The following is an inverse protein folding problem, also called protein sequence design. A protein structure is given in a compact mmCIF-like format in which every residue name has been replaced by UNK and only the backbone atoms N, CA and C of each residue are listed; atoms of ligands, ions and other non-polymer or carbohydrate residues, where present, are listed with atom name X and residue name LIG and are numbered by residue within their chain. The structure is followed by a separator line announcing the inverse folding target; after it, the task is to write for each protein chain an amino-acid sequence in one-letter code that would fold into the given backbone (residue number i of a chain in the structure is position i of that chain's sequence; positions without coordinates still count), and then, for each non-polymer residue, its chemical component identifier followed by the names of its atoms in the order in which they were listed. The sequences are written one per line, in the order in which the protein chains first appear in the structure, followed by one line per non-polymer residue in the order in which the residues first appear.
data_IF_282123954359
#
_entry.id   IF_282123954359
#
_cell.length_a   1.000
_cell.length_b   1.000
_cell.length_c   1.000
_cell.angle_alpha   90.00
_cell.angle_beta   90.00
_cell.angle_gamma   90.00
#
_symmetry.space_group_name_H-M   'P 1'
#
loop_
_entity.id
_entity.type
_entity.pdbx_description
1 polymer ?
#
# COMPACT_ATOMS: atom_id res chain seq x y z
N UNK A 1 4.24 -82.28 27.31
CA UNK A 1 3.53 -81.48 25.80
C UNK A 1 2.89 -80.33 26.64
N UNK A 2 3.33 -78.96 26.84
CA UNK A 2 2.84 -77.83 27.27
C UNK A 2 2.00 -76.91 26.47
N UNK A 3 1.55 -76.08 25.89
CA UNK A 3 1.05 -75.42 25.24
C UNK A 3 0.82 -73.90 25.76
N UNK A 4 1.37 -73.40 25.52
CA UNK A 4 1.86 -71.55 25.98
C UNK A 4 0.61 -71.18 25.31
N UNK A 5 -0.53 -70.16 25.69
CA UNK A 5 -0.95 -69.57 24.88
C UNK A 5 -0.41 -68.43 25.30
N UNK A 6 -0.27 -67.18 23.57
CA UNK A 6 0.15 -65.78 24.14
C UNK A 6 -1.46 -64.94 24.24
N UNK A 7 -1.41 -63.97 25.01
CA UNK A 7 -2.89 -63.57 24.82
C UNK A 7 -2.24 -62.12 24.35
N UNK A 8 -2.02 -61.64 23.01
CA UNK A 8 -1.96 -60.30 22.57
C UNK A 8 -3.17 -58.82 23.49
N UNK A 9 -2.12 -58.13 23.94
CA UNK A 9 -2.63 -56.91 24.55
C UNK A 9 -2.54 -55.82 23.20
N UNK A 10 -3.72 -55.08 22.90
CA UNK A 10 -3.73 -54.29 21.88
C UNK A 10 -3.91 -52.98 22.72
N UNK A 11 -2.68 -52.45 22.30
CA UNK A 11 -2.80 -50.91 22.80
C UNK A 11 -3.67 -49.49 22.01
N UNK A 12 -4.45 -49.42 22.39
CA UNK A 12 -5.36 -48.40 21.63
C UNK A 12 -4.90 -46.95 22.11
N UNK A 13 -4.08 -46.30 21.02
CA UNK A 13 -3.54 -44.91 21.37
C UNK A 13 -4.55 -44.09 20.72
N UNK A 14 -5.14 -43.13 21.67
CA UNK A 14 -6.49 -42.56 21.17
C UNK A 14 -4.85 -41.49 21.49
N UNK A 15 -5.16 -40.46 19.51
CA UNK A 15 -4.71 -39.05 19.49
C UNK A 15 -5.56 -38.10 19.89
N UNK A 16 -4.87 -37.61 20.86
CA UNK A 16 -5.64 -36.55 21.21
C UNK A 16 -4.94 -35.09 20.26
N UNK A 17 -6.06 -34.78 19.39
CA UNK A 17 -5.66 -33.77 18.74
C UNK A 17 -6.04 -32.06 19.56
N UNK A 18 -4.79 -31.65 19.70
CA UNK A 18 -4.84 -30.23 20.49
C UNK A 18 -5.48 -29.12 19.52
N UNK A 19 -6.27 -29.17 19.39
CA UNK A 19 -6.87 -27.91 18.47
C UNK A 19 -6.51 -26.26 19.29
N UNK A 20 -4.71 -26.19 18.92
CA UNK A 20 -4.46 -24.67 19.22
C UNK A 20 -5.36 -23.81 18.84
N UNK A 21 -6.24 -23.29 19.78
CA UNK A 21 -6.70 -22.46 19.64
C UNK A 21 -6.09 -20.96 20.26
N UNK A 22 -5.34 -20.24 19.25
CA UNK A 22 -4.47 -19.06 19.09
C UNK A 22 -5.48 -18.04 20.33
N UNK A 23 -4.77 -17.42 21.38
CA UNK A 23 -5.45 -16.64 21.74
C UNK A 23 -6.03 -15.72 21.31
N UNK A 24 -7.06 -15.00 20.98
CA UNK A 24 -7.57 -13.58 20.41
C UNK A 24 -7.04 -12.59 21.43
N UNK A 25 -6.46 -11.58 20.95
CA UNK A 25 -6.03 -10.70 21.89
C UNK A 25 -7.23 -10.16 21.80
N UNK A 26 -7.58 -10.16 23.29
CA UNK A 26 -8.72 -9.08 23.45
C UNK A 26 -8.48 -8.07 23.91
N UNK A 27 -7.77 -7.28 23.27
CA UNK A 27 -6.87 -5.56 23.00
C UNK A 27 -8.29 -5.02 23.29
N UNK A 28 -8.98 -4.86 24.56
CA UNK A 28 -10.42 -3.74 24.47
C UNK A 28 -10.23 -2.20 23.42
N UNK A 29 -11.13 -2.39 22.84
CA UNK A 29 -11.04 -0.64 22.40
C UNK A 29 -11.03 0.48 22.73
N UNK A 30 -10.25 1.58 22.45
CA UNK A 30 -10.24 2.52 23.39
C UNK A 30 -10.52 4.41 22.89
N UNK A 31 -10.93 4.84 23.62
CA UNK A 31 -11.43 5.89 23.13
C UNK A 31 -9.72 6.77 23.02
N UNK A 32 -9.67 7.49 21.22
CA UNK A 32 -8.84 8.56 21.31
C UNK A 32 -9.72 9.92 21.19
N UNK A 33 -8.80 10.85 21.81
CA UNK A 33 -9.41 11.80 20.93
C UNK A 33 -8.20 12.86 20.11
N UNK A 34 -9.10 13.68 18.51
CA UNK A 34 -8.30 14.04 17.76
C UNK A 34 -8.65 15.25 17.93
N UNK A 35 -7.59 16.32 17.34
CA UNK A 35 -8.10 17.91 17.40
C UNK A 35 -9.50 18.44 16.48
N UNK A 36 -10.04 17.54 16.17
CA UNK A 36 -11.54 17.55 15.66
C UNK A 36 -12.46 16.32 15.43
N UNK A 37 -12.18 15.30 16.07
CA UNK A 37 -13.03 14.23 16.19
C UNK A 37 -12.83 13.35 17.50
N UNK A 38 -13.64 12.50 17.71
CA UNK A 38 -13.51 11.98 18.91
C UNK A 38 -13.75 10.27 18.27
N UNK A 39 -12.71 9.23 17.99
CA UNK A 39 -13.11 7.71 17.58
C UNK A 39 -12.80 6.96 18.95
N UNK A 40 -13.11 5.49 18.21
CA UNK A 40 -12.74 4.36 19.22
C UNK A 40 -11.56 3.79 18.14
N UNK A 41 -10.12 3.10 18.58
CA UNK A 41 -9.98 2.69 17.89
C UNK A 41 -9.80 1.34 18.90
N UNK A 42 -10.72 0.04 17.61
CA UNK A 42 -10.66 -1.33 17.58
C UNK A 42 -9.49 -2.04 17.42
N UNK A 43 -9.01 -3.05 18.32
CA UNK A 43 -8.18 -4.25 17.50
C UNK A 43 -9.36 -5.19 16.94
N UNK A 44 -8.84 -5.43 15.48
CA UNK A 44 -9.55 -6.65 14.70
C UNK A 44 -8.62 -7.77 14.72
N UNK A 45 -7.59 -8.03 14.47
CA UNK A 45 -6.70 -9.10 14.16
C UNK A 45 -5.51 -9.04 14.55
N UNK A 46 -4.53 -10.15 14.85
CA UNK A 46 -3.37 -10.00 15.18
C UNK A 46 -2.57 -11.44 14.25
N UNK A 47 -1.88 -11.49 14.17
CA UNK A 47 -0.85 -12.51 14.10
C UNK A 47 -0.41 -12.75 12.58
N UNK A 48 -0.63 -12.03 11.64
CA UNK A 48 -0.76 -11.80 10.09
C UNK A 48 1.04 -11.44 10.12
N UNK A 49 1.16 -12.06 8.54
CA UNK A 49 3.27 -11.46 8.42
C UNK A 49 2.99 -10.04 7.97
N UNK A 50 3.76 -9.49 7.29
CA UNK A 50 3.68 -7.71 6.97
C UNK A 50 2.41 -8.06 6.33
N UNK A 51 1.00 -7.22 6.83
CA UNK A 51 0.64 -6.78 5.85
C UNK A 51 0.04 -5.13 5.36
N UNK A 52 0.46 -5.65 3.50
CA UNK A 52 1.20 -4.72 2.93
C UNK A 52 0.30 -4.05 2.45
N UNK A 53 -1.02 -4.67 1.77
CA UNK A 53 -2.01 -4.40 1.12
C UNK A 53 -3.14 -4.44 1.77
N UNK A 54 -4.60 -3.44 1.63
CA UNK A 54 -5.67 -3.54 2.15
C UNK A 54 -6.71 -3.73 0.94
N UNK A 55 -8.01 -3.65 0.69
CA UNK A 55 -8.75 -3.49 0.18
C UNK A 55 -10.68 -4.48 0.69
N UNK A 56 -11.07 -3.05 0.55
CA UNK A 56 -12.89 -3.85 0.78
C UNK A 56 -13.62 -4.64 -0.49
N UNK A 57 -13.83 -6.04 -0.25
CA UNK A 57 -14.87 -6.70 -1.29
C UNK A 57 -16.25 -6.06 -0.84
N UNK A 58 -16.71 -6.04 -0.02
CA UNK A 58 -18.04 -5.82 0.62
C UNK A 58 -17.98 -4.73 1.71
N UNK A 59 -19.12 -4.99 2.38
CA UNK A 59 -19.49 -3.82 3.52
C UNK A 59 -18.55 -5.24 4.83
N UNK A 60 -18.51 -6.21 4.94
CA UNK A 60 -17.94 -6.78 5.60
C UNK A 60 -16.49 -8.07 5.02
N UNK A 61 -15.87 -7.65 4.15
CA UNK A 61 -15.09 -8.78 3.69
C UNK A 61 -13.81 -7.36 3.19
N UNK A 62 -12.69 -7.73 3.93
CA UNK A 62 -11.54 -7.62 3.52
C UNK A 62 -10.41 -7.98 2.75
N UNK A 63 -10.16 -8.19 1.64
CA UNK A 63 -8.84 -8.51 1.28
C UNK A 63 -7.40 -8.02 1.91
N UNK A 64 -6.40 -8.70 2.25
CA UNK A 64 -5.07 -8.41 2.95
C UNK A 64 -4.17 -9.21 2.19
N UNK A 65 -2.89 -8.63 1.50
CA UNK A 65 -1.68 -8.92 0.92
C UNK A 65 -0.67 -8.90 2.22
N UNK A 66 -0.15 -10.16 2.07
CA UNK A 66 1.46 -10.12 3.34
C UNK A 66 2.44 -10.06 2.37
N UNK A 67 3.22 -9.31 2.96
CA UNK A 67 4.45 -9.38 1.62
C UNK A 67 5.32 -10.60 1.29
N UNK A 68 5.38 -11.86 1.96
CA UNK A 68 5.56 -13.36 2.07
C UNK A 68 5.30 -13.50 1.28
N UNK A 69 3.42 -13.04 0.49
CA UNK A 69 3.42 -13.58 -0.89
C UNK A 69 2.22 -14.38 -0.67
N UNK A 70 1.17 -13.99 0.74
CA UNK A 70 0.07 -14.76 1.34
C UNK A 70 -0.85 -13.98 0.66
N UNK A 71 -2.33 -14.22 0.68
CA UNK A 71 -3.19 -13.57 0.49
C UNK A 71 -4.16 -13.70 0.83
N UNK A 72 -4.88 -13.14 1.92
CA UNK A 72 -5.70 -13.27 3.02
C UNK A 72 -7.00 -12.50 2.63
N UNK A 73 -8.79 -13.41 3.00
CA UNK A 73 -9.60 -12.93 3.05
C UNK A 73 -9.90 -12.68 4.66
N UNK A 74 -10.05 -12.13 5.25
CA UNK A 74 -10.92 -12.16 6.17
C UNK A 74 -12.60 -11.46 6.48
N UNK A 75 -13.41 -11.82 7.35
CA UNK A 75 -14.67 -11.56 7.36
C UNK A 75 -14.74 -11.06 8.83
N UNK A 76 -14.94 -9.87 8.46
CA UNK A 76 -15.07 -8.85 9.66
C UNK A 76 -16.82 -9.14 10.69
N UNK A 77 -17.31 -9.89 10.23
CA UNK A 77 -18.57 -10.05 11.16
C UNK A 77 -18.19 -11.40 11.88
N UNK A 78 -17.86 -12.62 11.12
CA UNK A 78 -17.45 -13.78 11.69
C UNK A 78 -16.22 -14.08 12.24
N UNK A 79 -14.60 -12.84 11.90
CA UNK A 79 -13.90 -13.00 12.37
C UNK A 79 -12.83 -14.42 11.40
N UNK A 80 -13.33 -14.96 10.76
CA UNK A 80 -13.45 -15.88 9.90
C UNK A 80 -11.86 -15.66 9.06
N UNK A 81 -10.88 -15.43 9.30
CA UNK A 81 -9.72 -15.10 8.19
C UNK A 81 -9.80 -16.70 7.10
N UNK A 82 -9.80 -16.32 6.21
CA UNK A 82 -9.29 -17.40 5.06
C UNK A 82 -8.18 -17.50 4.15
N UNK A 83 -7.02 -18.38 3.97
CA UNK A 83 -6.04 -18.40 2.94
C UNK A 83 -6.78 -18.45 1.39
N UNK A 84 -6.33 -17.49 0.29
CA UNK A 84 -6.78 -17.18 -0.91
C UNK A 84 -5.44 -18.12 -1.75
N UNK A 85 -6.08 -18.99 -2.78
CA UNK A 85 -4.81 -19.86 -3.27
C UNK A 85 -4.78 -19.19 -4.64
N UNK A 86 -3.81 -19.46 -5.47
CA UNK A 86 -3.94 -19.15 -6.98
C UNK A 86 -2.83 -17.71 -7.02
N UNK A 87 -2.38 -17.39 -6.03
CA UNK A 87 -1.58 -16.19 -6.38
C UNK A 87 0.05 -16.54 -6.98
N UNK A 88 0.64 -15.75 -8.16
CA UNK A 88 1.85 -16.29 -8.39
C UNK A 88 2.94 -15.89 -7.19
N UNK A 89 4.09 -16.78 -7.48
CA UNK A 89 5.33 -17.12 -6.45
C UNK A 89 5.76 -15.40 -7.00
N UNK A 90 6.25 -14.28 -5.70
CA UNK A 90 7.06 -13.65 -5.79
C UNK A 90 8.44 -13.40 -5.08
N UNK A 91 9.25 -12.41 -5.38
CA UNK A 91 10.45 -12.66 -4.66
C UNK A 91 10.14 -12.08 -3.47
N UNK A 92 10.26 -11.89 -2.83
CA UNK A 92 10.44 -11.64 -1.33
C UNK A 92 11.48 -11.24 -0.39
N UNK A 93 12.17 -10.39 -1.40
CA UNK A 93 13.20 -9.84 -0.64
C UNK A 93 13.23 -8.36 0.17
N UNK A 94 13.95 -8.05 0.72
CA UNK A 94 13.84 -6.68 1.21
C UNK A 94 12.75 -6.05 1.34
N UNK A 95 12.49 -5.44 0.31
CA UNK A 95 11.13 -4.47 0.34
C UNK A 95 10.35 -5.02 -0.45
N UNK A 96 10.62 -5.99 -1.36
CA UNK A 96 9.91 -6.70 -2.59
C UNK A 96 8.94 -7.94 -1.41
N UNK A 97 8.09 -8.58 -2.52
CA UNK A 97 7.32 -9.47 -2.04
C UNK A 97 5.69 -9.03 -3.26
N UNK A 98 4.38 -9.80 -2.44
CA UNK A 98 3.30 -9.38 -2.44
C UNK A 98 3.08 -8.00 -2.10
N UNK A 99 2.68 -7.09 -3.10
CA UNK A 99 2.60 -5.65 -2.31
C UNK A 99 1.18 -5.33 -2.14
N UNK A 100 0.81 -4.55 -2.80
CA UNK A 100 -0.55 -3.56 -2.80
C UNK A 100 -1.72 -4.99 -3.23
N UNK A 101 -3.10 -3.95 -2.85
CA UNK A 101 -3.92 -4.77 -3.88
C UNK A 101 -5.31 -4.16 -3.47
N UNK A 102 -5.93 -3.51 -4.36
CA UNK A 102 -6.50 -2.16 -4.98
C UNK A 102 -8.21 -2.89 -5.79
N UNK A 103 -9.21 -2.69 -5.09
CA UNK A 103 -10.35 -2.65 -6.37
C UNK A 103 -11.02 -0.88 -6.55
N UNK A 104 -11.66 -1.15 -7.83
CA UNK A 104 -12.05 -0.30 -8.94
C UNK A 104 -12.88 0.58 -7.41
N UNK A 105 -13.70 1.75 -8.17
CA UNK A 105 -14.75 2.30 -7.19
C UNK A 105 -16.05 1.99 -7.52
N UNK A 106 -16.11 1.01 -8.57
CA UNK A 106 -17.57 0.45 -9.03
C UNK A 106 -17.39 -0.89 -9.21
N UNK A 107 -16.63 -1.15 -7.76
CA UNK A 107 -16.17 -2.79 -7.91
C UNK A 107 -17.55 -3.52 -7.69
N UNK A 108 -17.91 -4.70 -7.93
CA UNK A 108 -18.94 -5.71 -7.70
C UNK A 108 -18.09 -7.04 -7.38
N UNK A 109 -18.40 -8.03 -6.45
CA UNK A 109 -17.79 -9.27 -6.04
C UNK A 109 -17.28 -10.29 -6.71
N UNK A 110 -18.26 -10.49 -8.85
CA UNK A 110 -17.34 -10.95 -9.23
C UNK A 110 -16.40 -10.45 -10.30
N UNK A 111 -16.05 -8.45 -10.13
CA UNK A 111 -15.17 -7.91 -11.05
C UNK A 111 -13.56 -8.71 -10.45
N UNK A 112 -13.03 -8.02 -11.55
CA UNK A 112 -11.06 -7.56 -11.86
C UNK A 112 -10.42 -7.19 -9.85
N UNK A 113 -10.07 -8.02 -9.19
CA UNK A 113 -9.28 -7.05 -8.09
C UNK A 113 -7.93 -7.30 -8.91
N UNK A 114 -7.32 -5.61 -8.10
CA UNK A 114 -5.78 -5.76 -8.91
C UNK A 114 -4.37 -6.01 -7.74
N UNK A 115 -3.86 -6.38 -8.04
CA UNK A 115 -2.26 -6.79 -7.50
C UNK A 115 -1.41 -5.53 -8.16
N UNK A 116 -0.12 -5.56 -7.01
CA UNK A 116 1.20 -5.41 -7.41
C UNK A 116 1.89 -6.64 -6.76
N UNK A 117 3.21 -7.23 -7.07
CA UNK A 117 4.22 -7.82 -6.44
C UNK A 117 5.32 -7.43 -7.49
N UNK A 118 6.39 -8.10 -6.36
CA UNK A 118 7.65 -8.35 -7.18
C UNK A 118 7.97 -9.66 -7.94
N UNK A 119 8.03 -9.75 -8.76
CA UNK A 119 8.72 -11.62 -10.08
C UNK A 119 10.21 -11.20 -9.83
N UNK A 120 10.93 -12.44 -9.69
CA UNK A 120 11.90 -12.79 -9.48
C UNK A 120 12.48 -12.65 -11.26
N UNK A 121 13.69 -11.74 -11.78
CA UNK A 121 13.51 -11.83 -13.31
C UNK A 121 15.50 -12.12 -13.37
N UNK A 122 15.91 -13.45 -12.74
CA UNK A 122 16.93 -14.00 -13.10
C UNK A 122 18.05 -13.18 -12.16
N UNK A 123 17.41 -12.86 -10.69
CA UNK A 123 18.02 -12.60 -9.02
C UNK A 123 17.51 -11.29 -9.15
N UNK A 124 16.80 -10.29 -10.13
CA UNK A 124 16.78 -9.38 -10.27
C UNK A 124 14.84 -8.82 -9.89
N UNK A 125 14.32 -8.23 -8.97
CA UNK A 125 12.91 -8.36 -8.32
C UNK A 125 12.35 -6.77 -9.68
N UNK A 126 11.24 -7.07 -10.36
CA UNK A 126 10.19 -6.12 -10.85
C UNK A 126 9.25 -6.15 -10.52
N UNK A 127 9.00 -5.32 -10.63
CA UNK A 127 7.50 -4.57 -9.71
C UNK A 127 6.30 -5.46 -11.13
N UNK A 128 5.37 -5.87 -10.98
CA UNK A 128 4.23 -5.87 -12.15
C UNK A 128 2.77 -5.81 -11.57
N UNK A 129 2.14 -4.89 -12.64
CA UNK A 129 1.00 -4.75 -12.36
C UNK A 129 0.24 -6.03 -12.50
N UNK A 130 -0.82 -6.65 -12.49
CA UNK A 130 -1.51 -7.73 -12.40
C UNK A 130 -3.23 -7.56 -11.87
N UNK A 131 -4.30 -8.64 -12.09
CA UNK A 131 -5.35 -8.91 -11.69
C UNK A 131 -5.79 -10.02 -11.97
N UNK A 132 -7.18 -10.31 -11.41
CA UNK A 132 -6.99 -11.68 -10.77
C UNK A 132 -8.83 -11.47 -10.47
N UNK A 133 -9.47 -12.67 -10.39
CA UNK A 133 -10.78 -12.15 -9.59
C UNK A 133 -11.28 -13.53 -8.81
N UNK A 134 -11.95 -13.21 -7.90
CA UNK A 134 -12.38 -14.42 -6.40
C UNK A 134 -13.04 -15.49 -7.23
N UNK A 135 -12.89 -16.32 -6.48
CA UNK A 135 -13.95 -17.39 -6.61
C UNK A 135 -13.68 -18.21 -5.35
N UNK A 136 -14.76 -18.65 -4.56
CA UNK A 136 -14.69 -19.10 -3.32
C UNK A 136 -13.25 -18.49 -2.43
N UNK A 137 -12.50 -19.99 -2.44
CA UNK A 137 -11.06 -19.29 -1.73
C UNK A 137 -9.99 -19.28 -2.95
N UNK A 138 -10.04 -19.16 -4.36
CA UNK A 138 -9.77 -19.36 -5.17
C UNK A 138 -9.15 -17.78 -6.05
N UNK A 139 -8.17 -17.20 -5.63
CA UNK A 139 -7.66 -16.46 -7.42
C UNK A 139 -7.59 -17.30 -8.88
N UNK A 140 -8.70 -16.54 -9.67
CA UNK A 140 -8.64 -17.61 -10.76
C UNK A 140 -8.50 -16.35 -11.78
N UNK A 141 -8.15 -17.01 -13.32
CA UNK A 141 -7.79 -15.76 -14.51
C UNK A 141 -6.65 -14.67 -14.20
N UNK A 142 -5.45 -14.97 -13.60
CA UNK A 142 -4.36 -14.29 -13.57
C UNK A 142 -3.99 -13.85 -14.08
N UNK A 143 -4.10 -12.18 -14.58
CA UNK A 143 -3.38 -11.62 -15.57
C UNK A 143 -2.50 -10.60 -15.82
N UNK A 144 -0.95 -10.69 -15.88
CA UNK A 144 -0.25 -9.84 -15.66
C UNK A 144 -0.77 -8.50 -16.87
N UNK A 145 -0.88 -7.40 -16.36
CA UNK A 145 -1.18 -5.66 -16.75
C UNK A 145 0.19 -5.49 -17.61
N UNK A 146 0.96 -5.30 -16.71
CA UNK A 146 2.47 -4.73 -16.93
C UNK A 146 3.36 -5.65 -16.12
N UNK A 147 4.50 -5.88 -16.80
CA UNK A 147 5.47 -6.09 -15.88
C UNK A 147 6.92 -4.92 -16.76
N UNK A 148 7.08 -4.22 -15.16
CA UNK A 148 8.16 -2.75 -15.22
C UNK A 148 9.08 -3.12 -15.90
N UNK A 149 9.44 -2.16 -16.45
CA UNK A 149 11.16 -2.19 -16.81
C UNK A 149 11.89 -1.56 -15.89
N UNK A 150 12.01 -2.48 -14.49
CA UNK A 150 12.48 -1.53 -13.49
C UNK A 150 13.49 -2.44 -12.87
N UNK A 151 13.95 -3.65 -13.40
CA UNK A 151 15.06 -4.80 -13.04
C UNK A 151 16.18 -3.86 -12.43
N UNK A 152 16.75 -4.42 -11.06
CA UNK A 152 17.88 -3.80 -10.47
C UNK A 152 18.52 -5.13 -9.88
N UNK A 153 19.67 -5.05 -9.33
CA UNK A 153 19.93 -5.81 -8.07
C UNK A 153 19.58 -5.75 -6.98
N UNK A 154 19.02 -4.39 -6.52
CA UNK A 154 18.61 -3.98 -5.31
C UNK A 154 17.59 -4.40 -4.94
N UNK A 155 16.80 -4.51 -3.27
CA UNK A 155 15.70 -5.12 -3.02
C UNK A 155 15.17 -3.74 -2.47
N UNK A 156 14.63 -2.69 -2.70
CA UNK A 156 14.38 -1.74 -2.01
C UNK A 156 13.91 -0.70 -3.01
N UNK A 157 13.07 0.07 -2.88
CA UNK A 157 12.16 1.18 -3.58
C UNK A 157 12.00 0.66 -5.02
N UNK A 158 10.61 -0.50 -4.47
CA UNK A 158 9.49 -0.97 -5.23
C UNK A 158 8.34 -0.20 -5.69
N UNK A 159 8.16 0.80 -4.47
CA UNK A 159 6.70 1.58 -5.42
C UNK A 159 5.66 1.05 -4.80
N UNK A 160 4.84 0.92 -5.44
CA UNK A 160 3.73 -0.36 -5.87
C UNK A 160 2.54 0.00 -5.43
N UNK A 161 1.94 1.47 -4.70
CA UNK A 161 0.78 1.12 -4.28
C UNK A 161 -0.31 1.54 -5.86
N UNK A 162 -1.61 1.11 -5.37
CA UNK A 162 -2.21 0.88 -6.70
C UNK A 162 -3.48 2.17 -6.50
N UNK A 163 -4.68 3.02 -7.56
CA UNK A 163 -5.48 3.70 -7.08
C UNK A 163 -6.00 3.61 -8.48
N UNK A 164 -7.53 4.00 -8.73
CA UNK A 164 -8.27 4.12 -10.07
C UNK A 164 -8.88 5.85 -9.73
N UNK A 165 -8.92 6.16 -11.19
CA UNK A 165 -9.70 7.58 -11.73
C UNK A 165 -11.48 6.89 -11.62
N UNK A 166 -12.36 7.42 -11.70
CA UNK A 166 -13.59 7.51 -12.66
C UNK A 166 -13.84 7.20 -13.62
N UNK A 167 -12.80 7.45 -14.52
CA UNK A 167 -13.24 7.09 -16.56
C UNK A 167 -12.06 5.76 -16.89
N UNK A 168 -11.92 4.95 -15.82
CA UNK A 168 -11.30 3.54 -16.13
C UNK A 168 -9.97 3.32 -16.21
N UNK A 169 -9.31 4.40 -15.55
CA UNK A 169 -7.82 4.14 -15.77
C UNK A 169 -7.35 3.24 -14.23
N UNK A 170 -6.13 2.48 -14.14
CA UNK A 170 -5.41 2.33 -13.02
C UNK A 170 -3.71 3.32 -12.71
N UNK A 171 -3.85 3.83 -11.86
CA UNK A 171 -2.42 4.55 -11.46
C UNK A 171 -1.75 3.82 -10.24
N UNK A 172 -0.81 3.05 -11.18
CA UNK A 172 0.59 2.68 -9.94
C UNK A 172 1.86 3.45 -9.85
N UNK A 173 2.92 3.58 -9.30
CA UNK A 173 4.40 3.97 -9.33
C UNK A 173 5.25 2.80 -8.86
N UNK A 174 6.90 2.84 -9.09
CA UNK A 174 7.56 2.60 -9.38
C UNK A 174 8.58 3.37 -8.80
N UNK A 175 9.55 3.02 -7.60
CA UNK A 175 10.81 4.13 -7.04
C UNK A 175 11.65 3.65 -8.10
N UNK A 176 12.90 4.59 -7.72
CA UNK A 176 13.81 4.90 -8.73
C UNK A 176 14.92 3.41 -8.36
N UNK A 177 14.70 2.56 -7.45
CA UNK A 177 15.04 1.03 -7.42
C UNK A 177 16.44 1.50 -7.15
N UNK A 178 16.88 2.14 -6.25
CA UNK A 178 18.45 2.55 -5.67
C UNK A 178 19.46 3.36 -6.96
N UNK A 179 18.71 3.24 -8.00
CA UNK A 179 19.65 3.59 -9.17
C UNK A 179 19.29 5.16 -9.86
N UNK A 180 19.20 5.81 -8.54
CA UNK A 180 18.84 7.27 -8.30
C UNK A 180 18.69 8.50 -9.97
N UNK A 181 19.54 8.01 -10.84
CA UNK A 181 19.66 9.18 -12.10
C UNK A 181 18.75 8.37 -12.67
N UNK A 182 17.91 6.97 -12.57
CA UNK A 182 17.34 6.23 -13.39
C UNK A 182 15.68 7.01 -13.46
N UNK A 183 15.18 7.95 -12.07
CA UNK A 183 14.22 8.74 -12.00
C UNK A 183 13.86 9.88 -12.92
N UNK A 184 15.03 9.99 -13.93
CA UNK A 184 15.25 11.32 -14.68
C UNK A 184 14.96 10.40 -16.70
N UNK A 185 15.11 8.71 -16.08
CA UNK A 185 15.27 8.42 -17.69
C UNK A 185 13.90 8.21 -17.93
N UNK A 186 13.36 8.59 -19.02
CA UNK A 186 11.72 8.51 -19.16
C UNK A 186 11.96 6.55 -20.23
N UNK A 187 13.17 6.43 -20.32
CA UNK A 187 13.28 4.95 -21.07
C UNK A 187 13.07 3.16 -19.97
N UNK A 188 12.93 3.85 -18.89
CA UNK A 188 12.86 3.44 -17.84
C UNK A 188 11.51 3.60 -16.63
N UNK A 189 10.76 2.69 -16.21
CA UNK A 189 9.79 2.86 -15.30
C UNK A 189 10.68 3.30 -13.85
N UNK A 190 11.43 3.38 -13.46
CA UNK A 190 12.04 3.45 -12.03
C UNK A 190 11.88 5.39 -12.42
N UNK A 191 11.43 5.30 -10.68
CA UNK A 191 11.08 6.19 -10.46
C UNK A 191 9.77 7.40 -10.84
N UNK A 192 8.91 6.53 -11.82
CA UNK A 192 7.79 6.88 -12.13
C UNK A 192 6.39 6.40 -11.94
N UNK A 193 5.19 7.32 -11.95
CA UNK A 193 3.85 6.71 -12.28
C UNK A 193 3.42 6.56 -13.28
N UNK A 194 2.68 5.49 -13.25
CA UNK A 194 1.84 5.40 -14.50
C UNK A 194 0.83 4.74 -14.91
N UNK A 195 0.20 5.57 -15.74
CA UNK A 195 -1.17 5.58 -15.85
C UNK A 195 -1.71 4.32 -17.30
N UNK A 196 -2.30 3.44 -17.04
CA UNK A 196 -3.26 2.16 -17.68
C UNK A 196 -4.67 2.35 -17.80
N UNK A 197 -5.54 2.20 -19.00
CA UNK A 197 -6.86 1.58 -18.69
C UNK A 197 -6.55 0.07 -18.19
N UNK A 198 -8.03 -0.42 -17.54
CA UNK A 198 -8.15 -1.41 -16.34
C UNK A 198 -8.17 -2.58 -17.19
N UNK A 199 -7.71 -2.74 -18.63
CA UNK A 199 -6.94 -4.15 -19.16
C UNK A 199 -5.41 -3.56 -19.65
N UNK A 200 -4.83 -3.02 -19.24
CA UNK A 200 -3.48 -3.31 -19.00
C UNK A 200 -2.98 -1.93 -20.17
N UNK A 201 -3.97 -1.29 -21.18
CA UNK A 201 -3.34 -0.89 -22.23
C UNK A 201 -3.34 0.58 -21.99
N UNK A 202 -2.35 1.42 -23.04
CA UNK A 202 -1.76 2.33 -22.76
C UNK A 202 -3.09 3.38 -23.54
N UNK A 203 -3.45 4.08 -22.40
CA UNK A 203 -4.41 5.48 -23.09
C UNK A 203 -3.75 6.37 -24.36
N UNK A 204 -4.73 6.84 -25.30
CA UNK A 204 -4.55 7.61 -26.10
C UNK A 204 -4.42 9.04 -25.75
N UNK A 205 -4.19 9.42 -24.46
CA UNK A 205 -4.28 10.51 -24.07
C UNK A 205 -2.84 10.25 -22.89
N UNK A 206 -2.40 9.83 -22.81
CA UNK A 206 -0.97 9.79 -21.81
C UNK A 206 -0.18 10.53 -22.44
N UNK A 207 0.88 11.38 -21.44
CA UNK A 207 1.72 12.43 -22.12
C UNK A 207 2.81 12.17 -22.75
N UNK A 208 3.38 10.89 -22.63
CA UNK A 208 4.61 10.61 -23.72
C UNK A 208 4.00 9.58 -25.15
N UNK A 209 2.88 9.13 -24.93
CA UNK A 209 2.22 8.37 -25.88
C UNK A 209 2.81 8.52 -27.07
N UNK A 210 2.94 9.63 -27.52
CA UNK A 210 3.80 10.39 -29.16
C UNK A 210 5.36 10.17 -29.51
N UNK A 211 6.14 10.16 -27.60
CA UNK A 211 7.44 10.24 -27.61
C UNK A 211 8.21 9.02 -27.99
N UNK A 212 9.44 9.59 -28.94
CA UNK A 212 10.07 8.55 -29.45
C UNK A 212 11.27 7.53 -28.00
N UNK A 213 11.38 8.64 -27.28
CA UNK A 213 12.32 8.10 -26.45
C UNK A 213 11.96 8.19 -24.81
N UNK A 214 10.49 7.62 -24.33
CA UNK A 214 9.87 7.63 -23.02
C UNK A 214 8.89 5.99 -23.24
N UNK A 215 9.11 6.01 -22.36
CA UNK A 215 7.82 4.89 -21.94
C UNK A 215 6.08 5.43 -22.08
N UNK A 216 5.32 5.07 -22.87
CA UNK A 216 4.01 5.89 -22.88
C UNK A 216 3.03 4.99 -21.70
N UNK A 217 3.61 4.16 -21.28
CA UNK A 217 2.67 4.08 -19.68
C UNK A 217 2.64 5.27 -18.74
N UNK A 218 4.31 5.85 -18.80
CA UNK A 218 4.18 6.80 -17.66
C UNK A 218 3.20 8.04 -17.81
N UNK A 219 3.07 8.28 -16.36
CA UNK A 219 2.03 9.28 -16.31
C UNK A 219 3.03 10.72 -15.73
N UNK A 220 3.54 10.35 -14.81
CA UNK A 220 4.79 11.28 -14.25
C UNK A 220 6.09 10.68 -13.84
N UNK A 221 6.93 11.47 -13.51
CA UNK A 221 8.65 10.97 -13.26
C UNK A 221 9.66 12.24 -12.61
N UNK A 222 10.67 11.28 -11.75
CA UNK A 222 11.28 12.33 -10.67
C UNK A 222 10.82 11.92 -10.05
N UNK A 223 10.46 10.72 -9.31
CA UNK A 223 9.79 10.32 -7.92
C UNK A 223 10.97 9.19 -7.65
N UNK A 224 11.27 9.20 -6.20
CA UNK A 224 12.40 8.58 -5.44
C UNK A 224 11.85 7.06 -5.05
N UNK A 225 10.41 7.20 -4.35
CA UNK A 225 9.72 6.06 -3.58
C UNK A 225 8.11 6.02 -3.72
N UNK A 226 7.27 6.21 -4.23
CA UNK A 226 6.06 6.33 -4.30
C UNK A 226 5.21 5.13 -3.57
N UNK A 227 5.17 5.80 -1.73
CA UNK A 227 4.43 4.51 -0.79
C UNK A 227 3.12 4.61 -0.74
N UNK A 228 2.46 5.09 -1.35
CA UNK A 228 1.03 5.57 -0.85
C UNK A 228 0.47 6.55 -2.02
N UNK A 229 -0.58 5.79 -2.76
CA UNK A 229 -1.14 6.64 -4.06
C UNK A 229 -2.64 7.03 -3.93
N UNK A 230 -3.54 8.07 -3.99
CA UNK A 230 -4.98 8.30 -3.75
C UNK A 230 -5.40 9.09 -5.07
N UNK A 231 -6.62 8.74 -5.53
CA UNK A 231 -7.24 9.60 -6.48
C UNK A 231 -8.43 10.20 -5.86
N UNK A 232 -8.67 11.30 -6.15
CA UNK A 232 -9.67 12.13 -5.95
C UNK A 232 -10.75 12.50 -6.82
N UNK A 233 -11.30 11.37 -6.69
CA UNK A 233 -12.55 11.33 -7.62
C UNK A 233 -13.28 12.67 -7.89
N UNK A 234 -13.89 13.36 -7.08
CA UNK A 234 -14.26 14.34 -7.11
C UNK A 234 -13.71 15.72 -7.32
N UNK A 235 -12.20 15.51 -7.38
CA UNK A 235 -11.86 16.83 -7.79
C UNK A 235 -10.74 16.71 -8.74
N UNK A 236 -10.86 15.26 -9.19
CA UNK A 236 -9.91 14.58 -10.44
C UNK A 236 -8.58 14.80 -10.05
N UNK A 237 -7.69 14.77 -9.08
CA UNK A 237 -6.42 15.14 -8.43
C UNK A 237 -5.69 13.55 -7.86
N UNK A 238 -4.76 13.39 -8.54
CA UNK A 238 -4.05 12.55 -8.21
C UNK A 238 -3.10 12.67 -7.04
N UNK A 239 -2.65 12.03 -6.07
CA UNK A 239 -2.24 12.67 -5.07
C UNK A 239 -1.58 11.11 -4.90
N UNK A 240 0.25 11.61 -4.33
CA UNK A 240 1.27 10.60 -4.17
C UNK A 240 1.86 10.96 -2.84
N UNK A 241 2.60 10.01 -1.71
CA UNK A 241 3.04 10.46 -0.94
C UNK A 241 4.56 9.24 -1.41
N UNK A 242 5.55 9.81 -0.97
CA UNK A 242 6.91 9.09 -1.52
C UNK A 242 7.98 9.46 -0.26
N UNK A 243 9.14 8.65 -0.11
CA UNK A 243 10.16 8.50 0.74
C UNK A 243 10.85 9.55 0.46
N UNK A 244 11.34 10.64 1.08
CA UNK A 244 13.00 10.82 0.66
C UNK A 244 13.83 10.39 1.16
N UNK A 245 15.09 10.69 1.12
CA UNK A 245 16.26 10.14 1.50
C UNK A 245 16.49 10.51 3.09
N UNK A 246 17.65 10.87 4.21
CA UNK A 246 17.11 10.99 5.23
C UNK A 246 16.76 12.52 5.59
N UNK A 247 15.02 12.32 5.88
CA UNK A 247 14.26 13.62 5.99
C UNK A 247 13.97 14.08 4.30
N UNK A 248 13.13 14.81 3.93
CA UNK A 248 11.89 15.42 2.82
C UNK A 248 11.27 14.15 2.00
N UNK A 249 10.54 13.57 3.16
CA UNK A 249 9.68 12.85 2.62
C UNK A 249 8.38 13.71 1.83
N UNK A 250 7.24 13.24 1.11
CA UNK A 250 6.92 14.85 -0.13
C UNK A 250 5.42 14.07 -0.10
N UNK A 251 4.60 14.92 0.13
CA UNK A 251 2.98 15.03 -0.79
C UNK A 251 2.63 15.49 -1.91
N UNK A 252 2.83 14.96 -3.26
CA UNK A 252 2.76 15.60 -4.54
C UNK A 252 1.67 14.94 -4.66
N UNK A 253 0.78 16.65 -5.27
CA UNK A 253 -0.13 16.34 -6.42
C UNK A 253 0.67 16.52 -8.01
N UNK A 254 0.14 14.94 -8.46
CA UNK A 254 0.65 14.85 -9.61
C UNK A 254 -0.10 14.79 -10.57
N UNK A 255 0.64 15.53 -11.70
CA UNK A 255 0.18 16.08 -13.05
C UNK A 255 0.81 14.87 -14.22
N UNK A 256 0.13 15.05 -14.92
CA UNK A 256 0.85 14.35 -16.16
C UNK A 256 1.51 15.16 -17.22
N UNK A 257 2.73 14.50 -17.54
CA UNK A 257 4.32 14.65 -18.15
C UNK A 257 5.15 15.69 -17.16
N UNK A 258 4.80 16.04 -15.71
CA UNK A 258 5.61 16.58 -15.00
C UNK A 258 6.72 15.73 -14.02
N UNK A 259 7.90 16.62 -13.92
CA UNK A 259 8.62 15.96 -13.32
C UNK A 259 8.54 16.16 -11.85
N UNK A 260 8.81 15.52 -11.03
CA UNK A 260 8.83 15.85 -9.33
C UNK A 260 10.30 15.84 -8.94
N UNK A 261 11.37 16.08 -9.62
CA UNK A 261 12.45 16.55 -9.15
C UNK A 261 13.58 15.40 -9.04
N UNK A 262 13.46 14.40 -8.19
CA UNK A 262 14.56 13.33 -8.08
C UNK A 262 15.14 12.79 -9.01
N UNK A 263 16.45 12.74 -8.62
CA UNK A 263 17.34 13.16 -7.55
C UNK A 263 18.35 14.24 -7.57
N UNK A 264 17.24 15.36 -8.91
CA UNK A 264 18.46 16.71 -9.11
C UNK A 264 17.67 17.76 -8.36
N UNK A 265 16.71 17.64 -7.21
CA UNK A 265 15.80 18.14 -6.53
C UNK A 265 15.69 17.35 -4.85
N UNK A 266 16.30 17.82 -3.57
CA UNK A 266 15.66 16.99 -2.57
C UNK A 266 15.45 17.86 -1.28
N UNK A 267 14.53 17.86 -0.31
CA UNK A 267 14.51 18.08 0.90
C UNK A 267 15.28 17.49 1.80
N UNK A 268 15.98 16.42 1.68
CA UNK A 268 16.79 15.76 2.30
C UNK A 268 18.06 15.42 2.08
N UNK A 269 18.98 14.81 3.00
CA UNK A 269 20.18 14.53 3.01
C UNK A 269 20.87 13.32 2.77
N UNK A 270 21.63 12.88 2.46
CA UNK A 270 22.70 11.50 2.34
C UNK A 270 22.51 10.77 3.58
N UNK A 271 22.42 9.78 3.85
CA UNK A 271 22.33 8.97 4.97
C UNK A 271 23.90 9.12 6.11
N UNK A 272 25.03 9.37 5.24
CA UNK A 272 26.61 8.99 5.48
C UNK A 272 26.96 10.09 5.97
N UNK A 273 26.01 11.46 6.14
CA UNK A 273 26.52 12.72 6.07
C UNK A 273 25.32 13.72 5.93
N UNK A 274 25.50 15.26 6.36
CA UNK A 274 24.84 16.28 6.56
C UNK A 274 24.78 16.55 5.10
N UNK A 275 24.86 16.13 3.85
CA UNK A 275 25.47 16.26 3.04
C UNK A 275 23.87 16.56 2.10
N UNK A 276 23.51 17.86 1.47
CA UNK A 276 22.33 17.93 0.52
C UNK A 276 22.42 16.90 -0.33
N UNK A 277 21.09 15.88 -0.58
CA UNK A 277 20.67 15.53 -1.94
C UNK A 277 20.77 16.24 -3.05
N UNK A 278 21.66 16.01 -4.09
CA UNK A 278 20.71 17.21 -5.24
C UNK A 278 21.97 18.60 -5.61
N UNK A 279 20.69 19.34 -6.50
CA UNK A 279 21.31 20.84 -6.63
C UNK A 279 20.84 21.78 -5.60
N UNK A 280 19.99 21.43 -5.11
CA UNK A 280 18.84 22.49 -4.42
C UNK A 280 17.63 21.61 -3.72
N UNK A 281 16.71 23.03 -3.70
CA UNK A 281 15.17 21.93 -3.40
C UNK A 281 14.42 22.54 -4.45
N UNK A 282 14.65 23.52 -5.20
CA UNK A 282 13.68 23.99 -6.40
C UNK A 282 14.47 23.98 -7.85
N UNK A 283 13.81 23.92 -8.65
CA UNK A 283 14.60 24.10 -9.56
C UNK A 283 13.42 24.10 -11.09
N UNK A 284 13.52 24.89 -12.06
CA UNK A 284 12.50 25.25 -13.33
C UNK A 284 12.60 23.93 -13.70
N UNK A 285 10.84 23.94 -14.20
CA UNK A 285 10.30 22.40 -14.58
C UNK A 285 10.43 21.58 -13.66
N UNK A 286 10.53 21.32 -12.61
CA UNK A 286 10.60 20.45 -11.26
C UNK A 286 9.02 20.99 -10.98
N UNK A 287 8.36 20.33 -10.16
CA UNK A 287 7.08 20.44 -9.03
C UNK A 287 7.63 20.53 -7.71
N UNK A 288 6.76 21.50 -7.26
CA UNK A 288 6.64 21.33 -5.69
C UNK A 288 5.97 20.36 -4.76
N UNK A 289 6.52 19.72 -4.10
CA UNK A 289 5.38 19.41 -3.16
C UNK A 289 4.54 20.04 -2.15
N UNK A 290 3.50 19.40 -2.26
CA UNK A 290 2.37 20.10 -1.22
C UNK A 290 2.50 20.03 0.13
N UNK A 291 3.47 19.14 0.51
CA UNK A 291 4.03 18.78 1.86
C UNK A 291 5.37 18.29 2.16
N UNK A 292 6.50 18.47 2.50
CA UNK A 292 7.45 17.65 2.77
C UNK A 292 7.77 17.69 4.46
N UNK A 293 8.23 16.66 4.81
CA UNK A 293 8.52 15.87 6.21
C UNK A 293 10.20 16.08 6.18
N UNK A 294 10.49 16.87 7.50
CA UNK A 294 11.75 16.91 7.96
C UNK A 294 11.68 16.85 9.65
N UNK A 295 12.18 15.70 10.41
CA UNK A 295 12.76 14.64 10.13
C UNK A 295 11.31 13.20 8.96
N UNK A 296 12.16 12.48 8.46
CA UNK A 296 11.24 11.55 7.48
C UNK A 296 10.36 10.95 8.67
N UNK A 297 9.29 10.86 8.18
CA UNK A 297 7.90 10.00 8.82
C UNK A 297 7.69 8.27 8.03
N UNK A 298 8.78 7.94 7.07
CA UNK A 298 8.56 7.03 6.02
C UNK A 298 7.47 6.81 5.59
N UNK A 299 6.59 7.14 4.78
CA UNK A 299 4.93 6.96 4.71
C UNK A 299 5.37 5.70 4.17
N UNK A 300 3.98 4.79 4.90
CA UNK A 300 3.85 3.36 4.51
C UNK A 300 2.54 3.30 3.76
N UNK A 301 1.71 4.34 3.22
CA UNK A 301 0.18 4.45 2.46
C UNK A 301 -0.21 5.44 2.22
N UNK A 302 -1.09 5.86 1.56
CA UNK A 302 -2.20 7.49 1.29
C UNK A 302 -3.06 7.05 1.43
N UNK A 303 -3.87 7.62 1.81
CA UNK A 303 -5.59 7.57 2.06
C UNK A 303 -6.83 9.04 2.09
N UNK A 304 -7.19 9.18 0.63
CA UNK A 304 -7.99 10.34 0.96
C UNK A 304 -9.34 10.17 1.43
N UNK A 305 -9.59 10.39 2.49
CA UNK A 305 -10.59 10.62 3.25
C UNK A 305 -12.10 10.87 2.48
N UNK A 306 -12.93 9.82 2.25
CA UNK A 306 -14.31 10.49 1.81
C UNK A 306 -15.41 9.74 2.72
N UNK A 307 -15.22 9.21 3.66
CA UNK A 307 -16.64 8.94 4.36
C UNK A 307 -17.12 9.59 4.99
N UNK A 308 -17.94 9.21 5.37
CA UNK A 308 -19.64 9.75 6.22
C UNK A 308 -18.99 9.85 7.78
N UNK A 309 -18.61 8.76 8.07
CA UNK A 309 -18.71 8.95 9.32
C UNK A 309 -17.95 9.88 10.22
N UNK A 310 -16.81 10.09 9.85
CA UNK A 310 -16.55 11.34 10.29
C UNK A 310 -16.41 12.88 9.34
N UNK A 311 -17.24 13.36 9.52
CA UNK A 311 -17.34 14.78 8.81
C UNK A 311 -16.51 15.57 8.69
N UNK A 312 -15.51 16.10 9.81
CA UNK A 312 -14.26 16.80 10.21
C UNK A 312 -13.16 16.39 9.01
N UNK A 313 -13.51 15.12 8.50
CA UNK A 313 -12.16 14.84 8.39
C UNK A 313 -12.01 14.72 6.58
N UNK A 314 -13.56 14.62 6.37
CA UNK A 314 -13.93 14.27 4.91
C UNK A 314 -12.75 15.57 4.03
N UNK A 315 -11.97 14.95 2.67
CA UNK A 315 -10.80 15.73 2.25
C UNK A 315 -9.72 15.35 2.69
N UNK A 316 -9.72 15.19 3.68
CA UNK A 316 -8.50 14.80 4.40
C UNK A 316 -7.50 13.72 3.74
N UNK A 317 -6.01 13.67 3.64
CA UNK A 317 -5.01 13.42 3.52
C UNK A 317 -4.49 12.57 4.51
N UNK A 318 -4.80 10.76 4.91
CA UNK A 318 -4.58 10.12 5.78
C UNK A 318 -2.97 9.41 5.63
N UNK A 319 -1.91 9.56 5.92
CA UNK A 319 -0.62 8.49 5.40
C UNK A 319 -0.68 7.54 7.25
N UNK A 320 -0.09 6.31 7.43
CA UNK A 320 1.02 5.50 8.19
C UNK A 320 2.63 6.13 8.00
N UNK A 321 3.26 6.28 9.23
CA UNK A 321 4.09 6.61 9.20
C UNK A 321 5.06 5.62 9.89
N UNK A 322 5.77 4.93 9.14
CA UNK A 322 6.79 3.48 9.44
C UNK A 322 7.92 3.91 10.19
N UNK A 323 8.87 4.90 10.16
CA UNK A 323 9.83 5.31 11.20
C UNK A 323 9.29 6.05 12.38
N UNK A 324 8.50 6.84 12.06
CA UNK A 324 7.87 7.97 13.43
C UNK A 324 6.26 7.35 13.91
N UNK A 325 6.41 5.91 13.89
CA UNK A 325 5.53 5.03 14.43
C UNK A 325 4.01 6.09 14.47
N UNK A 326 3.21 6.66 13.71
CA UNK A 326 1.88 7.28 14.06
C UNK A 326 0.83 7.29 12.65
N UNK A 327 -0.17 7.46 13.01
CA UNK A 327 -1.25 8.02 12.19
C UNK A 327 -1.10 9.29 11.42
N UNK A 328 -0.34 9.71 10.29
CA UNK A 328 -0.14 11.29 10.14
C UNK A 328 -1.76 11.44 9.70
N UNK A 329 -2.39 12.46 9.82
CA UNK A 329 -3.33 13.41 9.03
C UNK A 329 -3.25 14.74 8.68
N UNK A 330 -3.51 15.16 7.00
CA UNK A 330 -3.06 16.70 6.52
C UNK A 330 -4.36 16.90 6.29
N UNK A 331 -4.47 18.09 6.47
CA UNK A 331 -6.02 19.27 6.21
C UNK A 331 -5.74 19.32 4.41
N UNK A 332 -6.00 19.33 3.64
CA UNK A 332 -5.67 19.55 2.13
C UNK A 332 -7.41 20.75 1.83
N UNK A 333 -6.79 21.75 1.67
CA UNK A 333 -7.61 23.12 0.84
C UNK A 333 -8.31 22.81 -0.03
N UNK A 334 -9.33 23.57 -0.75
CA UNK A 334 -10.08 23.66 -2.01
C UNK A 334 -8.72 23.91 -3.09
N UNK A 335 -7.93 24.72 -2.74
CA UNK A 335 -6.79 24.71 -3.29
C UNK A 335 -5.80 23.77 -3.73
N UNK A 336 -5.60 22.43 -2.85
CA UNK A 336 -4.92 21.35 -2.79
C UNK A 336 -3.58 22.08 -2.47
N UNK A 337 -3.81 22.98 -1.15
CA UNK A 337 -2.73 22.99 -0.57
C UNK A 337 -2.64 22.15 1.26
N UNK A 338 -2.03 21.97 1.36
CA UNK A 338 -1.57 21.90 3.09
C UNK A 338 -1.82 22.52 3.88
N UNK A 339 -2.57 22.63 4.69
CA UNK A 339 -2.64 24.20 5.78
C UNK A 339 -3.09 23.73 6.94
N UNK A 340 -2.73 22.57 7.30
CA UNK A 340 -2.57 21.57 8.89
C UNK A 340 -1.86 19.79 8.68
N UNK A 341 -1.41 19.98 10.21
CA UNK A 341 -1.23 18.39 10.03
C UNK A 341 -1.29 18.26 11.71
N UNK A 342 -1.81 16.98 11.68
CA UNK A 342 -2.00 15.93 13.02
C UNK A 342 -1.43 14.67 13.37
N UNK A 343 -0.46 13.92 14.18
CA UNK A 343 -0.18 13.42 14.72
C UNK A 343 -1.03 12.10 15.68
N UNK A 344 -1.68 11.22 14.52
CA UNK A 344 -2.67 10.19 15.89
C UNK A 344 -1.64 9.16 16.46
N UNK A 345 -2.44 8.56 17.51
CA UNK A 345 -1.95 6.87 17.56
C UNK A 345 -0.69 7.40 17.80
N UNK A 346 0.42 8.04 18.70
CA UNK A 346 1.85 7.72 18.81
C UNK A 346 2.05 6.84 19.76
N UNK A 347 1.37 6.72 20.73
CA UNK A 347 1.21 5.80 21.98
C UNK A 347 1.07 4.69 21.52
N UNK A 348 -0.07 4.08 20.73
CA UNK A 348 0.43 2.80 19.91
C UNK A 348 1.84 2.65 19.57
N UNK A 349 2.89 3.25 18.85
CA UNK A 349 3.94 3.08 18.37
C UNK A 349 4.52 1.37 17.83
N UNK A 350 3.69 1.60 16.66
CA UNK A 350 3.38 1.00 15.77
C UNK A 350 4.14 1.43 14.16
N UNK A 351 4.64 0.17 13.62
CA UNK A 351 4.37 0.88 11.86
C UNK A 351 3.48 0.85 11.00
N UNK A 352 3.06 1.86 10.97
CA UNK A 352 1.64 1.52 9.65
C UNK A 352 2.06 1.71 9.14
N UNK A 353 1.38 0.55 8.19
CA UNK A 353 2.07 0.40 7.00
C UNK A 353 0.74 0.34 5.65
N UNK A 354 -0.31 -0.09 5.57
CA UNK A 354 -1.60 0.28 5.50
C UNK A 354 -2.82 0.72 5.68
N UNK A 355 -3.56 1.46 4.45
CA UNK A 355 -4.54 2.33 4.95
C UNK A 355 -5.85 2.04 3.93
N UNK A 356 -7.11 1.71 4.83
CA UNK A 356 -8.15 1.09 3.65
C UNK A 356 -9.47 1.96 4.68
N UNK A 357 -10.38 2.67 3.53
CA UNK A 357 -11.81 3.04 4.47
C UNK A 357 -12.60 1.97 3.91
N UNK A 358 -13.60 1.23 4.75
CA UNK A 358 -14.77 0.66 4.72
C UNK A 358 -15.76 1.62 4.22
N UNK A 359 -17.00 0.83 3.29
CA UNK A 359 -17.83 1.56 2.79
C UNK A 359 -18.72 2.22 4.00
N UNK A 360 -19.01 1.99 5.51
CA UNK A 360 -19.06 1.97 6.47
C UNK A 360 -18.31 3.85 6.99
N UNK A 361 -17.41 4.01 6.32
CA UNK A 361 -16.71 5.22 6.32
C UNK A 361 -15.20 5.24 7.23
N UNK A 362 -15.63 4.11 8.19
CA UNK A 362 -14.37 3.67 9.37
C UNK A 362 -12.74 3.85 8.64
N UNK A 363 -11.67 4.30 9.18
CA UNK A 363 -10.52 3.96 8.69
C UNK A 363 -9.79 2.59 9.48
N UNK A 364 -9.29 1.44 8.70
CA UNK A 364 -8.41 -0.08 9.02
C UNK A 364 -7.31 0.65 8.63
N UNK A 365 -6.27 -0.11 9.62
CA UNK A 365 -5.21 0.04 9.21
C UNK A 365 -4.51 -1.24 9.58
N UNK A 366 -3.18 -1.51 8.89
CA UNK A 366 -2.39 -2.54 9.26
C UNK A 366 -0.96 -2.16 9.78
N UNK A 367 -0.30 -2.87 10.30
CA UNK A 367 1.05 -2.74 11.01
C UNK A 367 2.01 -3.45 10.94
N UNK A 368 3.92 -3.12 10.82
CA UNK A 368 4.60 -3.86 10.46
C UNK A 368 4.33 -5.54 11.65
N UNK A 369 3.90 -5.23 12.52
CA UNK A 369 3.72 -6.49 13.30
C UNK A 369 3.20 -7.33 13.34
N UNK A 370 2.11 -7.03 12.29
CA UNK A 370 0.89 -8.20 11.62
C UNK A 370 -0.36 -7.85 12.16
N UNK A 371 -0.43 -6.94 12.51
CA UNK A 371 -2.09 -6.09 12.99
C UNK A 371 -2.73 -5.26 12.19
N UNK A 372 -4.24 -5.78 12.82
CA UNK A 372 -5.02 -4.84 12.22
C UNK A 372 -5.98 -4.04 12.53
N UNK A 373 -5.87 -3.19 13.02
CA UNK A 373 -7.38 -2.36 13.42
C UNK A 373 -8.49 -1.23 12.69
N UNK A 374 -8.71 -0.81 13.13
CA UNK A 374 -9.97 -0.26 12.96
C UNK A 374 -10.47 1.34 14.26
N UNK A 375 -10.17 2.41 13.11
CA UNK A 375 -10.93 3.39 13.39
C UNK A 375 -12.39 3.57 13.28
N UNK A 376 -13.39 3.69 13.97
CA UNK A 376 -14.52 4.20 14.00
C UNK A 376 -15.15 5.00 15.00
N UNK A 377 -16.96 5.78 14.84
CA UNK A 377 -17.01 6.64 15.68
C UNK A 377 -17.20 6.17 16.95
N UNK A 378 -16.56 7.20 18.06
CA UNK A 378 -16.96 6.87 19.27
C UNK A 378 -18.62 6.54 19.95
N UNK A 379 -18.93 5.46 20.18
CA UNK A 379 -20.11 5.69 21.06
C UNK A 379 -20.16 6.54 22.27
N UNK A 380 -20.98 7.50 22.43
CA UNK A 380 -21.35 8.36 23.69
C UNK A 380 -21.64 7.23 24.77
#
# INVERSE_FOLDING_TARGET
MSVINLIGTRVLLWSLLFTLTLPVWAEQGRIVDSQVAKFELQPVLGGLGIPWGLAFLSDNEIIVTERGGNIRLLNLETGKLRVLKGAPAVFAEGQAGMLDVAVPPDFQPSDWIYFTFVRDKDGEGVTVLARARLQGDQLVGWQDLLETQSATDTTYHFGSRVTFDETGHVYFGVGDRGVRPTAQDLTSHNGTVMRLTRDGKVPDDNPFINHKDALPEIWSYGHRNPQGIAYDLKQQRLWVIEHGPRGGDEINLVLPGRNYGWPVISYGKEYWGPIQVGEGTEREGMEQPVKQYTPSIAPGSLLLYTGQAFPSWHGNLFSGALALRHLNRVVINKQGQAIAEERLLEDLDERIRALAQSPQGWIYFSTDTGKLYCIKPATD
#
